data_IF_026742978437
#
_entry.id   IF_026742978437
#
_cell.length_a   1.000
_cell.length_b   1.000
_cell.length_c   1.000
_cell.angle_alpha   90.00
_cell.angle_beta   90.00
_cell.angle_gamma   90.00
#
_symmetry.space_group_name_H-M   'P 1'
#
loop_
_entity.id
_entity.type
_entity.pdbx_description
1 polymer ?
#
# COMPACT_ATOMS: atom_id res chain seq x y z
N UNK A 1 18.05 -47.20 -69.71
CA UNK A 1 18.34 -47.19 -68.14
C UNK A 1 19.35 -45.79 -67.89
N UNK A 2 18.26 -44.32 -68.58
CA UNK A 2 18.52 -43.29 -67.81
C UNK A 2 17.42 -42.93 -67.27
N UNK A 3 16.34 -43.12 -67.26
CA UNK A 3 14.74 -42.14 -67.20
C UNK A 3 14.31 -42.79 -65.96
N UNK A 4 14.80 -43.77 -65.09
CA UNK A 4 14.33 -43.69 -63.95
C UNK A 4 15.18 -43.54 -62.44
N UNK A 5 16.23 -42.59 -63.01
CA UNK A 5 16.67 -42.04 -62.24
C UNK A 5 16.72 -40.36 -61.39
N UNK A 6 15.87 -39.98 -62.67
CA UNK A 6 15.33 -38.77 -62.04
C UNK A 6 13.87 -38.29 -61.44
N UNK A 7 13.50 -39.64 -61.25
CA UNK A 7 11.97 -39.29 -60.39
C UNK A 7 12.19 -39.62 -59.01
N UNK A 8 13.38 -40.52 -58.63
CA UNK A 8 13.57 -40.32 -57.11
C UNK A 8 13.88 -39.41 -56.43
N UNK A 9 14.65 -38.19 -56.79
CA UNK A 9 15.56 -36.99 -56.39
C UNK A 9 14.48 -36.11 -56.15
N UNK A 10 13.41 -35.64 -56.66
CA UNK A 10 11.92 -34.75 -56.60
C UNK A 10 11.07 -35.35 -55.31
N UNK A 11 10.92 -36.35 -55.39
CA UNK A 11 10.41 -37.22 -54.54
C UNK A 11 10.48 -36.82 -52.80
N UNK A 12 12.01 -36.75 -52.54
CA UNK A 12 12.78 -36.81 -51.29
C UNK A 12 13.13 -35.31 -50.94
N UNK A 13 12.72 -34.03 -52.26
CA UNK A 13 12.85 -32.67 -51.70
C UNK A 13 11.45 -32.43 -51.33
N UNK A 14 10.42 -33.08 -51.47
CA UNK A 14 8.90 -32.30 -51.11
C UNK A 14 8.90 -33.07 -49.87
N UNK A 15 9.54 -33.98 -49.46
CA UNK A 15 9.64 -34.51 -47.63
C UNK A 15 10.13 -33.80 -46.70
N UNK A 16 10.87 -32.92 -47.10
CA UNK A 16 12.10 -32.15 -46.41
C UNK A 16 11.56 -30.62 -46.04
N UNK A 17 9.82 -30.27 -46.44
CA UNK A 17 9.81 -28.71 -46.15
C UNK A 17 8.15 -28.47 -45.56
N UNK A 18 7.87 -29.43 -44.47
CA UNK A 18 7.10 -29.92 -43.77
C UNK A 18 6.80 -29.97 -42.46
N UNK A 19 8.20 -30.13 -41.95
CA UNK A 19 8.51 -30.08 -40.42
C UNK A 19 9.32 -28.52 -40.10
N UNK A 20 9.01 -27.18 -40.10
CA UNK A 20 9.16 -26.04 -39.18
C UNK A 20 8.30 -25.31 -39.01
N UNK A 21 7.17 -25.15 -38.52
CA UNK A 21 6.14 -24.59 -38.46
C UNK A 21 6.73 -24.59 -36.90
N UNK A 22 8.16 -24.47 -36.28
CA UNK A 22 7.85 -23.69 -34.38
C UNK A 22 7.26 -22.54 -34.42
N UNK A 23 5.64 -22.82 -34.06
CA UNK A 23 5.31 -21.97 -33.77
C UNK A 23 5.19 -21.63 -32.29
N UNK A 24 6.09 -20.25 -32.41
CA UNK A 24 6.66 -19.26 -31.31
C UNK A 24 5.52 -19.12 -30.60
N UNK A 25 5.22 -19.78 -29.63
CA UNK A 25 4.44 -19.26 -28.19
C UNK A 25 4.90 -18.39 -27.82
N UNK A 26 4.68 -16.85 -28.02
CA UNK A 26 5.10 -15.76 -27.50
C UNK A 26 5.08 -16.41 -26.08
N UNK A 27 6.48 -16.37 -24.88
CA UNK A 27 6.29 -16.67 -23.75
C UNK A 27 5.64 -15.30 -23.21
N UNK A 28 4.80 -14.68 -23.21
CA UNK A 28 4.49 -13.75 -22.39
C UNK A 28 4.86 -13.70 -21.05
N UNK A 29 5.82 -13.00 -20.77
CA UNK A 29 6.51 -12.70 -19.45
C UNK A 29 4.96 -12.05 -18.51
N UNK A 30 4.53 -13.32 -17.62
CA UNK A 30 3.58 -12.45 -17.17
C UNK A 30 3.40 -10.68 -16.37
N UNK A 31 3.17 -10.09 -16.76
CA UNK A 31 3.27 -8.63 -16.69
C UNK A 31 2.31 -8.41 -15.71
N UNK A 32 2.42 -7.59 -15.25
CA UNK A 32 2.15 -6.23 -13.80
C UNK A 32 0.64 -6.23 -13.61
N UNK A 33 -0.39 -6.73 -13.52
CA UNK A 33 -1.76 -6.36 -13.20
C UNK A 33 -1.97 -5.75 -11.85
N UNK A 34 -2.88 -4.88 -12.26
CA UNK A 34 -3.56 -3.89 -10.84
C UNK A 34 -5.14 -4.89 -10.50
N UNK A 35 -5.13 -6.19 -10.91
CA UNK A 35 -6.24 -7.27 -10.30
C UNK A 35 -5.96 -8.14 -9.16
N UNK A 36 -4.53 -7.78 -9.07
CA UNK A 36 -4.03 -8.24 -7.60
C UNK A 36 -3.97 -7.56 -6.30
N UNK A 37 -4.32 -7.09 -5.58
CA UNK A 37 -4.67 -6.16 -4.15
C UNK A 37 -3.97 -6.86 -3.30
N UNK A 38 -2.77 -6.08 -2.62
CA UNK A 38 -2.15 -6.62 -1.82
C UNK A 38 -1.62 -5.44 -0.94
N UNK A 39 -1.47 -5.48 0.43
CA UNK A 39 -0.69 -4.57 1.17
C UNK A 39 0.36 -4.94 0.90
N UNK A 40 0.88 -3.34 -0.22
CA UNK A 40 1.82 -2.69 -0.21
C UNK A 40 3.09 -2.17 0.47
N UNK A 41 2.63 -2.12 1.85
CA UNK A 41 4.22 -2.39 2.61
C UNK A 41 4.76 -3.70 3.30
N UNK A 42 3.89 -4.65 2.99
CA UNK A 42 3.78 -6.23 3.30
C UNK A 42 3.49 -6.65 5.06
N UNK A 43 3.89 -7.23 5.40
CA UNK A 43 3.31 -8.67 6.28
C UNK A 43 4.54 -8.82 7.48
N UNK A 44 4.56 -9.21 8.51
CA UNK A 44 5.03 -9.38 9.61
C UNK A 44 5.14 -11.40 9.17
N UNK A 45 6.18 -11.90 9.64
CA UNK A 45 7.00 -13.08 9.56
C UNK A 45 5.37 -14.22 9.94
N UNK A 46 5.14 -13.94 11.17
CA UNK A 46 4.38 -14.45 11.40
C UNK A 46 2.48 -14.33 11.82
N UNK A 47 2.78 -13.23 11.31
CA UNK A 47 1.11 -12.49 11.03
C UNK A 47 0.46 -13.13 9.90
N UNK A 48 -0.97 -13.09 9.85
CA UNK A 48 -1.99 -13.13 8.69
C UNK A 48 -1.81 -12.35 7.41
N UNK A 49 -1.61 -13.36 6.63
CA UNK A 49 -0.85 -12.55 5.22
C UNK A 49 -2.21 -12.90 4.04
N UNK A 50 -2.76 -12.32 3.23
CA UNK A 50 -3.59 -12.23 2.14
C UNK A 50 -3.28 -11.28 0.93
N UNK A 51 -3.96 -11.63 0.00
CA UNK A 51 -4.13 -10.60 -1.23
C UNK A 51 -5.56 -10.95 -1.47
N UNK A 52 -6.19 -10.26 -2.65
CA UNK A 52 -7.34 -10.36 -3.03
C UNK A 52 -7.21 -10.14 -4.55
N UNK A 53 -7.48 -11.32 -5.32
CA UNK A 53 -7.87 -11.09 -6.65
C UNK A 53 -8.86 -11.11 -7.46
N UNK A 54 -9.03 -9.24 -7.82
CA UNK A 54 -10.42 -9.05 -8.75
C UNK A 54 -10.56 -9.40 -9.72
N UNK A 55 -11.62 -9.59 -10.01
CA UNK A 55 -12.61 -10.04 -11.52
C UNK A 55 -12.05 -11.46 -11.57
N UNK A 56 -12.67 -12.03 -12.84
CA UNK A 56 -12.77 -13.19 -13.22
C UNK A 56 -11.95 -13.28 -14.66
N UNK A 57 -12.72 -14.40 -15.43
CA UNK A 57 -11.49 -14.17 -16.93
C UNK A 57 -10.45 -14.96 -17.05
N UNK A 58 -9.68 -15.61 -15.45
CA UNK A 58 -8.68 -16.56 -15.96
C UNK A 58 -8.76 -17.45 -15.41
N UNK A 59 -8.52 -18.43 -16.33
CA UNK A 59 -8.57 -19.58 -16.43
C UNK A 59 -6.77 -20.17 -15.54
N UNK A 60 -6.81 -19.90 -14.61
CA UNK A 60 -6.10 -20.48 -13.15
C UNK A 60 -6.59 -21.05 -12.35
N UNK A 61 -5.91 -22.40 -11.82
CA UNK A 61 -6.21 -22.84 -10.73
C UNK A 61 -5.14 -22.77 -9.29
N UNK A 62 -3.89 -22.24 -9.69
CA UNK A 62 -2.80 -21.72 -8.82
C UNK A 62 -2.29 -20.71 -8.47
N UNK A 63 -1.91 -19.93 -7.16
CA UNK A 63 -1.05 -18.61 -7.34
C UNK A 63 -0.15 -19.30 -6.61
N UNK A 64 0.87 -18.53 -7.05
CA UNK A 64 2.39 -18.83 -6.35
C UNK A 64 3.29 -17.30 -5.31
N UNK A 65 3.36 -17.49 -4.77
CA UNK A 65 4.39 -16.22 -3.95
C UNK A 65 5.82 -16.84 -4.92
N UNK A 66 6.55 -15.61 -5.47
CA UNK A 66 7.64 -15.71 -5.86
C UNK A 66 8.87 -14.56 -5.50
N UNK A 67 9.78 -14.98 -6.43
CA UNK A 67 11.16 -13.62 -6.07
C UNK A 67 10.48 -12.43 -7.27
N UNK A 68 11.06 -11.29 -6.53
CA UNK A 68 10.54 -9.58 -7.38
C UNK A 68 10.98 -9.86 -9.22
N UNK A 69 11.92 -10.59 -9.63
CA UNK A 69 12.03 -11.40 -10.87
C UNK A 69 11.33 -12.57 -11.36
N UNK A 70 10.64 -12.94 -10.52
CA UNK A 70 9.66 -14.32 -11.37
C UNK A 70 10.66 -15.39 -11.38
N UNK A 71 11.70 -15.60 -10.55
CA UNK A 71 12.61 -17.08 -11.27
C UNK A 71 12.13 -17.75 -10.34
N UNK A 72 12.44 -17.28 -8.86
CA UNK A 72 11.99 -18.15 -7.74
C UNK A 72 10.74 -17.98 -7.22
N UNK A 73 10.47 -19.54 -7.07
CA UNK A 73 9.10 -20.13 -6.14
C UNK A 73 9.09 -20.39 -4.71
N UNK A 74 9.12 -19.10 -3.76
CA UNK A 74 8.62 -19.56 -2.50
C UNK A 74 7.45 -20.56 -1.88
N UNK A 75 6.42 -19.93 -2.70
CA UNK A 75 5.00 -21.06 -1.99
C UNK A 75 4.26 -21.27 -3.09
N UNK A 76 3.69 -22.28 -3.17
CA UNK A 76 2.81 -22.83 -4.17
C UNK A 76 1.59 -22.64 -3.35
N UNK A 77 0.33 -22.44 -3.99
CA UNK A 77 -1.60 -22.46 -3.10
C UNK A 77 -2.12 -22.71 -4.02
N UNK A 78 -3.43 -23.46 -3.71
CA UNK A 78 -4.53 -23.31 -4.77
C UNK A 78 -5.22 -21.88 -4.79
N UNK A 79 -6.22 -21.90 -5.71
CA UNK A 79 -6.72 -20.54 -6.02
C UNK A 79 -8.19 -21.40 -5.74
N UNK A 80 -8.75 -20.26 -4.37
CA UNK A 80 -9.93 -21.09 -3.74
C UNK A 80 -11.34 -20.46 -4.69
N UNK A 81 -12.79 -21.11 -4.59
CA UNK A 81 -13.63 -20.85 -5.50
C UNK A 81 -13.88 -19.13 -5.73
N UNK A 82 -14.62 -18.91 -6.71
CA UNK A 82 -14.88 -17.48 -6.74
C UNK A 82 -15.94 -16.89 -5.47
N UNK A 83 -15.51 -15.70 -4.69
CA UNK A 83 -16.59 -15.62 -3.49
C UNK A 83 -17.36 -14.60 -4.40
N UNK A 84 -18.60 -14.47 -4.40
CA UNK A 84 -19.15 -13.04 -4.65
C UNK A 84 -19.03 -12.35 -3.84
N UNK A 85 -18.61 -11.02 -3.93
CA UNK A 85 -18.36 -9.91 -3.36
C UNK A 85 -18.62 -9.63 -2.09
N UNK A 86 -18.18 -8.55 -1.46
CA UNK A 86 -18.52 -8.03 -0.34
C UNK A 86 -19.56 -7.49 -0.15
N UNK A 87 -20.54 -7.12 0.51
CA UNK A 87 -21.53 -6.51 0.77
C UNK A 87 -22.02 -5.20 0.38
N UNK A 88 -20.64 -4.75 -0.39
CA UNK A 88 -20.48 -3.26 -0.59
C UNK A 88 -19.81 -2.77 -2.14
N UNK A 89 -19.60 -4.24 -2.62
CA UNK A 89 -19.30 -3.85 -4.11
C UNK A 89 -19.74 -5.53 -4.89
N UNK A 90 -20.25 -5.52 -6.06
CA UNK A 90 -20.33 -6.51 -7.04
C UNK A 90 -19.01 -6.82 -7.91
N UNK A 91 -18.24 -6.37 -7.43
CA UNK A 91 -16.99 -7.17 -7.78
C UNK A 91 -16.26 -8.27 -7.19
N UNK A 92 -15.91 -9.50 -8.10
CA UNK A 92 -15.73 -10.73 -7.84
C UNK A 92 -14.47 -10.82 -7.37
N UNK A 93 -14.24 -11.39 -6.35
CA UNK A 93 -13.01 -11.51 -5.87
C UNK A 93 -13.01 -12.81 -5.01
N UNK A 94 -11.41 -13.14 -5.26
CA UNK A 94 -10.98 -14.80 -4.71
C UNK A 94 -9.81 -13.45 -3.69
N UNK A 95 -9.78 -14.45 -2.51
CA UNK A 95 -8.79 -13.95 -1.18
C UNK A 95 -8.08 -15.05 -1.24
N UNK A 96 -6.39 -15.35 -1.36
CA UNK A 96 -5.39 -16.20 -0.77
C UNK A 96 -4.99 -15.80 0.17
N UNK A 97 -4.83 -16.88 0.90
CA UNK A 97 -4.03 -16.83 1.85
C UNK A 97 -2.71 -16.95 1.73
N UNK A 98 -1.83 -16.59 2.24
CA UNK A 98 -0.20 -17.00 2.41
C UNK A 98 0.60 -17.07 3.40
N UNK A 99 -0.26 -17.06 4.53
CA UNK A 99 0.25 -17.22 6.08
C UNK A 99 1.28 -17.98 6.50
N UNK A 100 1.43 -19.14 5.50
CA UNK A 100 2.48 -20.29 5.77
C UNK A 100 4.42 -19.62 5.26
N UNK A 101 4.08 -18.35 4.46
CA UNK A 101 5.58 -17.64 4.21
C UNK A 101 5.77 -17.09 5.19
N UNK A 102 6.72 -17.17 5.65
CA UNK A 102 7.34 -16.88 6.96
C UNK A 102 8.65 -16.37 6.93
N UNK A 103 9.80 -16.84 6.14
CA UNK A 103 11.02 -16.35 5.43
C UNK A 103 10.45 -14.42 5.06
N UNK A 104 11.60 -13.67 6.01
CA UNK A 104 11.93 -11.95 5.48
C UNK A 104 12.37 -12.16 4.21
N UNK A 105 11.70 -10.97 3.35
CA UNK A 105 12.13 -10.84 1.96
C UNK A 105 11.88 -10.22 0.96
N UNK A 106 11.88 -10.16 0.26
CA UNK A 106 10.51 -9.31 -1.22
C UNK A 106 10.35 -10.01 -2.00
N UNK A 107 8.79 -9.99 -2.44
CA UNK A 107 7.87 -10.99 -2.78
C UNK A 107 7.17 -10.58 -4.24
N UNK A 108 6.75 -11.38 -4.66
CA UNK A 108 5.27 -10.54 -5.36
C UNK A 108 4.40 -12.12 -5.56
N UNK A 109 2.81 -11.87 -5.59
CA UNK A 109 2.07 -12.60 -5.80
C UNK A 109 1.73 -12.74 -7.20
N UNK A 110 1.96 -14.44 -8.16
CA UNK A 110 2.07 -14.21 -9.62
C UNK A 110 0.44 -15.38 -8.88
N UNK A 111 0.08 -14.90 -10.50
CA UNK A 111 -1.35 -15.79 -10.89
C UNK A 111 -1.33 -16.31 -12.75
N UNK A 112 -1.14 -17.11 -13.31
CA UNK A 112 -0.60 -17.71 -14.43
C UNK A 112 -2.27 -17.00 -15.47
N UNK A 113 -1.40 -16.66 -16.44
CA UNK A 113 -2.53 -15.88 -17.01
C UNK A 113 -3.71 -14.51 -16.59
N UNK A 114 -3.16 -13.91 -15.55
CA UNK A 114 -3.90 -12.55 -15.33
C UNK A 114 -2.33 -11.94 -14.81
N UNK A 115 -1.52 -12.21 -13.67
CA UNK A 115 -0.30 -11.36 -13.65
C UNK A 115 0.35 -11.42 -12.75
N UNK A 116 1.08 -10.31 -11.99
CA UNK A 116 1.78 -10.20 -10.81
C UNK A 116 1.20 -9.32 -10.17
N UNK A 117 1.61 -9.08 -9.19
CA UNK A 117 1.01 -7.84 -7.86
C UNK A 117 2.30 -6.96 -8.12
N UNK A 118 1.87 -5.74 -7.16
CA UNK A 118 2.92 -5.09 -6.89
C UNK A 118 4.24 -6.13 -5.89
N UNK A 119 5.20 -5.52 -6.23
CA UNK A 119 6.81 -5.94 -4.72
C UNK A 119 5.30 -5.84 -3.23
N UNK A 120 5.58 -6.70 -2.68
CA UNK A 120 5.48 -6.38 -1.22
C UNK A 120 6.64 -7.09 -0.52
N UNK A 121 6.71 -6.47 1.06
CA UNK A 121 7.82 -7.24 1.75
C UNK A 121 7.37 -7.91 3.13
N UNK A 122 7.98 -9.11 3.74
CA UNK A 122 7.75 -9.78 5.04
C UNK A 122 9.20 -9.52 5.69
N UNK A 123 9.10 -8.67 6.62
CA UNK A 123 10.00 -8.06 7.70
C UNK A 123 9.42 -7.44 9.24
N UNK A 124 10.39 -7.69 10.25
CA UNK A 124 9.90 -7.11 11.51
C UNK A 124 9.48 -5.77 11.51
N UNK A 125 9.45 -4.85 10.62
CA UNK A 125 9.34 -3.78 11.05
C UNK A 125 8.62 -2.72 9.57
N UNK A 126 7.82 -3.96 9.24
CA UNK A 126 7.26 -3.45 8.01
C UNK A 126 6.22 -2.19 7.96
N UNK A 127 5.83 -1.85 9.37
CA UNK A 127 4.42 -0.90 9.74
C UNK A 127 5.47 0.68 10.31
N UNK A 128 6.97 0.34 10.51
CA UNK A 128 7.59 1.37 11.53
C UNK A 128 7.83 2.55 10.89
N UNK A 129 8.01 2.52 9.46
CA UNK A 129 8.33 3.82 8.19
C UNK A 129 7.04 4.81 8.54
N UNK A 130 5.49 4.30 8.60
CA UNK A 130 4.54 4.34 8.06
C UNK A 130 3.80 5.23 9.52
N UNK A 131 4.10 3.98 10.37
CA UNK A 131 3.90 4.34 12.07
C UNK A 131 5.02 5.98 12.29
N UNK A 132 5.63 5.94 11.77
CA UNK A 132 6.79 7.29 12.52
C UNK A 132 6.07 8.69 10.90
N UNK A 133 6.22 8.18 9.69
CA UNK A 133 5.23 9.08 8.99
C UNK A 133 3.82 9.69 9.64
N UNK A 134 3.10 8.65 10.41
CA UNK A 134 1.70 8.96 10.54
C UNK A 134 1.96 10.17 11.76
N UNK A 135 2.87 9.56 12.86
CA UNK A 135 2.90 10.74 13.69
C UNK A 135 3.75 12.16 13.33
N UNK A 136 4.20 12.28 12.46
CA UNK A 136 5.04 13.03 11.89
C UNK A 136 4.20 14.04 11.13
N UNK A 137 3.05 13.67 10.62
CA UNK A 137 2.01 14.12 10.01
C UNK A 137 1.11 15.36 11.56
N UNK A 138 0.93 15.09 12.00
CA UNK A 138 0.65 15.96 13.67
C UNK A 138 2.13 17.26 13.26
N UNK A 139 3.23 17.22 12.82
CA UNK A 139 3.94 18.28 13.12
C UNK A 139 3.38 18.50 11.75
N UNK A 140 3.43 18.38 10.72
CA UNK A 140 2.94 19.04 9.62
C UNK A 140 1.72 20.09 9.63
N UNK A 141 0.62 19.38 10.75
CA UNK A 141 -0.33 20.07 10.81
C UNK A 141 -0.65 21.09 11.92
N UNK A 142 1.06 21.71 12.27
CA UNK A 142 1.04 22.18 13.74
C UNK A 142 0.71 23.61 13.50
N UNK A 143 -0.19 24.50 13.74
CA UNK A 143 -0.98 25.90 13.75
C UNK A 143 0.04 26.50 14.61
N UNK A 144 0.32 27.87 14.45
CA UNK A 144 0.91 29.28 15.26
C UNK A 144 2.49 29.14 15.71
N UNK A 145 3.08 28.29 14.30
CA UNK A 145 4.38 28.11 14.63
C UNK A 145 5.17 27.79 13.33
N UNK A 146 6.18 28.57 12.95
CA UNK A 146 7.15 27.97 11.79
C UNK A 146 7.28 26.52 11.73
N UNK A 147 7.31 25.71 10.35
CA UNK A 147 7.88 24.27 10.01
C UNK A 147 9.34 24.52 9.80
N UNK A 148 10.29 24.30 10.79
CA UNK A 148 12.03 24.19 9.83
C UNK A 148 12.13 23.22 8.63
N UNK A 149 13.14 24.10 8.05
CA UNK A 149 13.29 23.26 6.49
C UNK A 149 14.02 21.92 7.32
N UNK A 150 15.04 21.81 8.08
CA UNK A 150 15.48 20.85 9.09
C UNK A 150 14.73 19.60 8.91
N UNK A 151 13.48 19.73 9.72
CA UNK A 151 12.18 18.77 9.83
C UNK A 151 11.12 18.40 9.14
N UNK A 152 11.06 19.75 8.13
CA UNK A 152 9.54 19.75 7.01
C UNK A 152 10.47 19.51 5.97
N UNK A 153 11.62 19.67 5.51
CA UNK A 153 12.15 19.38 4.30
C UNK A 153 11.16 20.23 3.25
N UNK A 154 10.57 19.89 2.22
CA UNK A 154 10.29 20.68 1.33
C UNK A 154 8.79 20.96 1.61
N UNK A 155 8.02 20.27 2.51
CA UNK A 155 6.94 21.40 3.42
C UNK A 155 6.93 21.83 4.24
N UNK A 156 8.09 22.77 4.08
CA UNK A 156 8.86 23.91 5.14
C UNK A 156 7.51 25.27 4.96
N UNK A 157 7.16 25.57 6.49
CA UNK A 157 6.70 26.79 5.93
C UNK A 157 6.70 27.68 7.33
N UNK A 158 6.18 29.40 6.62
CA UNK A 158 6.14 30.26 7.87
C UNK A 158 5.21 30.14 8.88
N UNK A 159 5.14 30.52 10.10
CA UNK A 159 4.15 30.24 11.21
C UNK A 159 3.06 31.22 10.79
N UNK A 160 1.81 30.41 10.51
CA UNK A 160 0.08 30.44 10.21
C UNK A 160 -0.03 30.72 11.69
N UNK A 161 -1.26 31.65 11.50
CA UNK A 161 -2.28 31.76 12.55
C UNK A 161 -1.94 31.78 14.21
N UNK A 162 -0.82 33.20 13.94
CA UNK A 162 -0.25 33.21 15.36
C UNK A 162 -1.31 33.29 16.56
N UNK A 163 -2.80 33.22 16.55
CA UNK A 163 -4.31 33.32 17.46
C UNK A 163 -3.59 33.74 18.61
N UNK A 164 -3.36 34.65 18.31
CA UNK A 164 -3.05 35.64 19.77
C UNK A 164 -4.32 36.78 19.98
N UNK A 165 -5.31 36.81 18.56
CA UNK A 165 -6.49 37.74 19.08
C UNK A 165 -7.19 37.11 18.20
N UNK A 166 -8.20 36.22 19.06
CA UNK A 166 -9.29 35.48 18.77
C UNK A 166 -10.36 35.97 19.50
N UNK A 167 -11.41 36.56 18.52
CA UNK A 167 -13.16 36.93 18.82
C UNK A 167 -13.59 35.78 19.53
N UNK A 168 -14.80 35.72 20.32
CA UNK A 168 -15.88 34.88 21.17
C UNK A 168 -16.92 35.92 20.19
N UNK A 169 -17.38 34.78 18.92
CA UNK A 169 -18.66 34.97 18.65
C UNK A 169 -19.51 35.25 19.11
N UNK A 170 -20.92 35.64 18.51
CA UNK A 170 -22.19 35.99 19.66
C UNK A 170 -22.48 34.38 19.77
N UNK A 171 -22.87 33.50 18.93
CA UNK A 171 -22.96 32.34 19.07
C UNK A 171 -21.99 30.90 20.17
N UNK A 172 -20.72 31.55 20.63
CA UNK A 172 -19.88 31.11 21.63
C UNK A 172 -19.98 32.09 22.69
N UNK A 173 -20.50 32.97 22.68
CA UNK A 173 -20.87 34.06 23.76
C UNK A 173 -21.33 33.08 25.47
N UNK A 174 -21.12 33.33 26.39
CA UNK A 174 -21.13 32.56 27.28
C UNK A 174 -21.47 34.34 28.81
N UNK A 175 -22.10 34.19 30.35
CA UNK A 175 -21.84 35.24 30.62
C UNK A 175 -20.27 35.63 31.27
N UNK A 176 -19.80 34.62 31.54
CA UNK A 176 -18.25 34.55 31.50
C UNK A 176 -17.19 35.52 30.55
N UNK A 177 -17.69 34.90 28.93
CA UNK A 177 -16.94 34.99 27.64
C UNK A 177 -18.22 36.17 26.53
N UNK A 178 -18.13 37.42 26.86
CA UNK A 178 -19.40 37.80 26.33
C UNK A 178 -19.18 37.81 24.61
N UNK A 179 -19.99 37.77 24.01
CA UNK A 179 -19.43 38.68 22.42
C UNK A 179 -18.27 39.85 22.24
N UNK A 180 -17.19 39.53 21.43
CA UNK A 180 -16.00 40.33 21.26
C UNK A 180 -14.96 40.26 22.39
N UNK A 181 -15.01 39.49 23.35
CA UNK A 181 -13.97 39.16 24.08
C UNK A 181 -12.79 38.66 23.33
N UNK A 182 -11.99 39.30 23.32
CA UNK A 182 -10.17 38.86 22.89
C UNK A 182 -9.68 37.56 23.99
N UNK A 183 -9.54 36.53 22.95
CA UNK A 183 -8.92 35.51 23.79
C UNK A 183 -7.61 35.22 23.02
N UNK A 184 -6.39 34.50 23.85
CA UNK A 184 -5.54 34.20 22.88
C UNK A 184 -5.90 32.71 22.96
N UNK A 185 -5.01 32.12 21.93
CA UNK A 185 -5.16 30.33 21.96
C UNK A 185 -4.30 30.05 21.02
N UNK A 186 -2.77 30.02 21.14
CA UNK A 186 -1.54 29.99 19.77
C UNK A 186 -1.91 28.29 19.91
N UNK A 187 -0.91 27.81 18.60
CA UNK A 187 -0.63 26.38 19.00
C UNK A 187 -1.86 25.36 18.78
N UNK A 188 -1.88 23.84 18.51
CA UNK A 188 -2.52 23.09 18.13
C UNK A 188 -1.96 22.61 16.79
N UNK A 189 -3.38 21.87 16.50
CA UNK A 189 -3.26 21.42 14.78
C UNK A 189 -4.15 22.01 14.04
N UNK A 190 -4.28 22.19 13.20
CA UNK A 190 -4.88 22.19 11.36
C UNK A 190 -5.62 21.24 11.18
N UNK A 191 -6.85 21.19 11.56
CA UNK A 191 -7.55 20.30 11.96
C UNK A 191 -7.86 18.89 10.40
N UNK A 192 -7.87 19.26 9.32
CA UNK A 192 -7.96 18.84 8.43
C UNK A 192 -7.11 19.34 7.03
N UNK A 193 -7.92 19.83 5.90
CA UNK A 193 -7.86 20.66 4.65
C UNK A 193 -7.51 21.71 4.72
N UNK A 194 -8.36 22.17 5.68
CA UNK A 194 -8.54 23.79 6.25
C UNK A 194 -7.67 23.91 7.43
N UNK A 195 -7.47 25.54 7.82
CA UNK A 195 -6.58 26.15 9.09
C UNK A 195 -7.19 26.19 10.08
N UNK A 196 -8.43 25.74 10.26
CA UNK A 196 -9.72 25.71 11.49
C UNK A 196 -9.20 24.85 12.50
N UNK A 197 -9.36 24.78 13.60
CA UNK A 197 -9.42 24.03 14.81
C UNK A 197 -10.13 23.61 15.86
N UNK A 198 -10.64 22.24 16.16
CA UNK A 198 -11.91 21.98 16.24
C UNK A 198 -11.63 21.00 17.69
N UNK A 199 -12.12 21.55 19.07
CA UNK A 199 -12.25 20.79 20.21
C UNK A 199 -12.52 19.51 20.38
N UNK A 200 -14.12 19.24 19.63
CA UNK A 200 -14.32 17.83 19.90
C UNK A 200 -13.36 17.24 19.53
N UNK A 201 -12.76 17.27 17.56
CA UNK A 201 -11.89 16.55 16.87
C UNK A 201 -10.73 16.43 17.93
N UNK A 202 -10.20 17.12 17.71
CA UNK A 202 -8.95 17.17 19.20
C UNK A 202 -9.13 16.41 20.40
N UNK A 203 -10.29 15.90 20.81
CA UNK A 203 -10.68 15.65 22.03
C UNK A 203 -10.49 14.01 22.09
N UNK A 204 -11.18 13.11 20.81
CA UNK A 204 -10.88 12.14 20.46
C UNK A 204 -9.38 11.57 19.98
N UNK A 205 -8.73 12.78 18.89
CA UNK A 205 -7.55 12.52 18.95
C UNK A 205 -6.24 12.25 19.68
N UNK A 206 -6.43 13.23 20.77
CA UNK A 206 -5.45 13.18 21.92
C UNK A 206 -5.60 11.95 22.79
N UNK A 207 -7.21 11.50 23.07
CA UNK A 207 -7.28 10.21 23.60
C UNK A 207 -6.99 9.56 22.97
N UNK A 208 -6.79 9.04 21.35
CA UNK A 208 -6.30 7.92 21.16
C UNK A 208 -4.75 7.53 20.41
N UNK A 209 -3.94 8.84 20.58
CA UNK A 209 -2.17 9.11 20.55
C UNK A 209 -2.10 8.66 22.12
N UNK A 210 -2.85 9.38 23.18
CA UNK A 210 -2.58 8.93 24.42
C UNK A 210 -2.58 7.16 25.06
N UNK A 211 -3.65 6.76 24.08
CA UNK A 211 -3.86 5.28 24.62
C UNK A 211 -3.01 4.48 24.14
N UNK A 212 -3.01 4.90 22.72
CA UNK A 212 -1.14 4.46 22.42
C UNK A 212 -0.49 4.02 23.01
N UNK A 213 0.05 5.27 23.16
CA UNK A 213 1.01 5.69 24.18
C UNK A 213 1.20 4.50 25.13
N UNK A 214 0.17 4.72 26.37
CA UNK A 214 0.05 3.56 27.42
C UNK A 214 0.23 2.21 26.74
N UNK A 215 -0.82 1.32 25.73
CA UNK A 215 -1.07 0.49 25.38
C UNK A 215 0.63 0.06 25.19
N UNK A 216 1.16 0.44 24.50
CA UNK A 216 2.72 0.37 23.91
C UNK A 216 3.66 1.47 24.34
N UNK A 217 4.08 1.52 25.10
CA UNK A 217 4.93 2.58 25.79
C UNK A 217 6.53 2.31 25.50
N UNK A 218 6.48 0.84 25.16
CA UNK A 218 8.23 0.55 24.99
C UNK A 218 8.55 0.73 23.38
N UNK A 219 7.61 0.88 22.50
CA UNK A 219 7.62 0.82 21.13
C UNK A 219 7.66 2.48 21.20
N UNK A 220 6.82 3.37 21.55
CA UNK A 220 6.80 4.37 21.42
C UNK A 220 7.66 5.58 21.95
N UNK A 221 8.43 5.09 23.14
CA UNK A 221 10.14 5.68 24.04
C UNK A 221 10.69 5.55 22.59
N UNK A 222 11.03 4.35 22.04
CA UNK A 222 12.05 4.39 21.11
C UNK A 222 11.93 4.98 19.64
N UNK A 223 9.85 5.06 18.94
CA UNK A 223 9.94 6.15 17.72
C UNK A 223 10.62 7.25 18.44
N UNK A 224 11.77 7.56 16.66
CA UNK A 224 11.79 8.86 16.25
C UNK A 224 11.09 9.41 15.12
N UNK A 225 10.42 10.59 15.50
CA UNK A 225 9.86 11.50 14.36
C UNK A 225 10.38 12.60 13.84
N UNK A 226 11.67 12.93 13.98
CA UNK A 226 12.45 13.74 13.56
C UNK A 226 11.83 15.22 13.34
N UNK A 227 11.44 15.27 14.94
CA UNK A 227 10.30 16.48 15.12
C UNK A 227 11.40 17.80 16.01
N UNK A 228 11.18 18.63 16.31
CA UNK A 228 12.12 19.60 16.97
C UNK A 228 12.20 19.25 18.37
N UNK A 229 11.40 18.58 19.26
CA UNK A 229 11.25 17.48 20.63
C UNK A 229 12.02 16.19 20.48
N UNK A 230 12.52 15.50 19.16
CA UNK A 230 13.14 14.16 19.14
C UNK A 230 14.12 13.71 19.33
#
# INVERSE_FOLDING_TARGET
MLLQILQKKTLCRLWLLSQALFFSIPTMAQQFTDRIKINQLGFYPNAPKVAIIAGDGYAASAFYITSTNLRDTFLIGELPASTKGSAYSKTITRLIDFSLLTKEGSYVVLVPGLGHSHVFKIGNDIFAEASTATLKGFYYQRSSMSLEPKYAGKWHRSAGHPDTVVYVHPSAATAKRPAGTIISSPYGWYDAGDYNKYIVNSGITMGTLLSAFENYPAYFKKLKANIPES
#
